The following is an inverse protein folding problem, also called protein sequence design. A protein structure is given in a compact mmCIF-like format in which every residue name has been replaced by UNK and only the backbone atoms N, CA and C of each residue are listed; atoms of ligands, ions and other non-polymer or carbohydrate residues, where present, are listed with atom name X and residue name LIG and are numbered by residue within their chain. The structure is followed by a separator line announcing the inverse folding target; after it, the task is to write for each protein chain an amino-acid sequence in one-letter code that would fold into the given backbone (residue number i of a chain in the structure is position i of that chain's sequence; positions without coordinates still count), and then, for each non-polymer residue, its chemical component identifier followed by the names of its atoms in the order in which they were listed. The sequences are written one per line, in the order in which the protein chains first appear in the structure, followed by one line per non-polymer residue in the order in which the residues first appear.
data_IF_911517708798
#
_entry.id   IF_911517708798
#
_cell.length_a   1.000
_cell.length_b   1.000
_cell.length_c   1.000
_cell.angle_alpha   90.00
_cell.angle_beta   90.00
_cell.angle_gamma   90.00
#
_symmetry.space_group_name_H-M   'P 1'
#
loop_
_entity.id
_entity.type
_entity.pdbx_description
1 polymer ?
#
# COMPACT_ATOMS: atom_id res chain seq x y z
N UNK A 1 -1.84 -11.34 1.88
CA UNK A 1 -2.69 -11.62 1.17
C UNK A 1 -2.50 -10.93 0.21
N UNK A 2 -2.13 -11.42 -1.23
CA UNK A 2 -2.08 -10.68 -2.74
C UNK A 2 -3.63 -9.76 -3.07
N UNK A 3 -3.55 -8.57 -3.02
CA UNK A 3 -5.14 -8.09 -4.15
C UNK A 3 -4.75 -7.77 -5.13
N UNK A 4 -5.53 -8.38 -6.41
CA UNK A 4 -5.40 -7.88 -7.63
C UNK A 4 -5.46 -6.43 -7.56
N UNK A 5 -4.82 -5.69 -8.51
CA UNK A 5 -4.77 -3.94 -8.40
C UNK A 5 -6.04 -3.70 -9.24
N UNK A 6 -6.77 -4.64 -10.06
CA UNK A 6 -8.40 -3.91 -10.33
C UNK A 6 -9.37 -4.38 -9.24
N UNK A 7 -8.95 -5.31 -8.42
CA UNK A 7 -10.06 -5.41 -7.07
C UNK A 7 -9.51 -4.18 -6.05
N UNK A 8 -8.60 -3.57 -6.18
CA UNK A 8 -7.92 -2.74 -5.31
C UNK A 8 -8.30 -1.21 -5.80
N UNK A 9 -8.66 -1.08 -7.15
CA UNK A 9 -9.28 0.04 -7.66
C UNK A 9 -10.66 -0.12 -7.52
N UNK A 10 -11.83 -0.84 -7.60
CA UNK A 10 -12.63 -1.35 -7.55
C UNK A 10 -13.32 -0.73 -5.89
N UNK A 11 -12.51 -1.38 -4.81
CA UNK A 11 -12.97 -1.12 -3.54
C UNK A 11 -12.44 0.11 -2.97
N UNK A 12 -11.50 0.81 -3.77
CA UNK A 12 -11.85 2.32 -3.68
C UNK A 12 -12.70 3.03 -3.97
N UNK A 13 -12.69 2.71 -5.31
CA UNK A 13 -14.55 3.22 -5.89
C UNK A 13 -15.40 2.92 -4.88
N UNK A 14 -15.97 1.61 -4.60
CA UNK A 14 -16.83 1.73 -3.50
C UNK A 14 -16.62 2.88 -2.10
N UNK A 15 -15.59 2.64 -1.46
CA UNK A 15 -14.92 3.01 -0.42
C UNK A 15 -15.40 4.86 -0.81
N UNK A 16 -14.83 5.14 -1.83
CA UNK A 16 -15.47 6.59 -2.10
C UNK A 16 -16.80 7.40 -2.14
N UNK A 17 -17.82 6.18 -2.68
CA UNK A 17 -19.16 6.97 -2.58
C UNK A 17 -19.92 6.74 -0.93
N UNK A 18 -19.45 5.83 -0.14
CA UNK A 18 -19.59 5.60 0.85
C UNK A 18 -19.35 6.64 1.79
N UNK A 19 -17.72 6.92 2.06
CA UNK A 19 -17.38 8.65 2.15
C UNK A 19 -17.84 9.55 1.76
N UNK A 20 -18.22 9.75 0.62
CA UNK A 20 -19.34 11.05 0.15
C UNK A 20 -20.24 11.04 0.99
N UNK A 21 -21.02 9.88 1.32
CA UNK A 21 -22.06 10.12 1.96
C UNK A 21 -21.79 10.40 3.49
N UNK A 22 -20.74 10.67 3.91
CA UNK A 22 -20.63 10.96 5.57
C UNK A 22 -20.28 9.50 6.09
N UNK A 23 -19.79 8.70 5.27
CA UNK A 23 -19.26 7.23 6.27
C UNK A 23 -17.51 7.89 6.64
N UNK A 24 -17.71 7.33 7.82
CA UNK A 24 -16.42 7.79 8.69
C UNK A 24 -15.49 6.41 8.52
N UNK A 25 -16.39 5.18 8.46
CA UNK A 25 -15.30 4.17 8.72
C UNK A 25 -14.79 3.73 6.86
N UNK A 26 -15.73 4.31 6.18
CA UNK A 26 -15.48 3.94 4.83
C UNK A 26 -14.04 5.10 4.15
N UNK A 27 -14.12 6.54 5.40
CA UNK A 27 -12.86 7.44 5.19
C UNK A 27 -11.82 7.04 5.82
N UNK A 28 -11.67 6.33 6.76
CA UNK A 28 -10.49 5.77 7.44
C UNK A 28 -10.19 4.53 6.87
N UNK A 29 -10.92 3.91 5.64
CA UNK A 29 -10.06 2.47 5.09
C UNK A 29 -9.06 2.60 3.99
N UNK A 30 -10.50 4.14 3.64
CA UNK A 30 -9.57 4.43 2.18
C UNK A 30 -8.29 5.41 2.52
N UNK A 31 -7.76 5.82 3.57
CA UNK A 31 -6.62 6.26 3.83
C UNK A 31 -5.67 5.37 4.32
N UNK A 32 -6.02 4.12 5.16
CA UNK A 32 -5.57 3.03 4.89
C UNK A 32 -4.87 2.03 3.93
N UNK A 33 -5.90 2.39 3.03
CA UNK A 33 -5.49 1.43 1.37
C UNK A 33 -4.47 2.57 1.20
N UNK A 34 -4.75 4.00 1.02
CA UNK A 34 -3.49 4.73 0.20
C UNK A 34 -2.58 4.65 0.98
N UNK A 35 -2.04 4.28 2.30
CA UNK A 35 -1.32 4.33 2.90
C UNK A 35 -0.32 3.26 2.99
N UNK A 36 -0.90 2.13 2.70
CA UNK A 36 -0.29 0.42 2.53
C UNK A 36 0.19 0.57 0.72
N UNK A 37 -0.26 0.98 0.23
CA UNK A 37 -0.11 1.46 -1.18
C UNK A 37 1.38 1.79 -1.02
N UNK A 38 1.68 3.23 -0.70
CA UNK A 38 2.56 3.98 -0.30
C UNK A 38 4.02 3.48 0.37
N UNK A 39 3.75 2.35 1.64
CA UNK A 39 4.45 1.79 2.27
C UNK A 39 4.91 0.66 1.32
N UNK A 40 4.49 0.21 0.52
CA UNK A 40 5.44 -0.97 -0.12
C UNK A 40 6.14 -0.46 -1.12
N UNK A 41 6.35 1.49 -1.09
CA UNK A 41 7.71 2.04 -2.10
C UNK A 41 8.83 2.40 -0.99
N UNK A 42 8.44 1.96 0.19
CA UNK A 42 9.55 2.48 1.26
C UNK A 42 10.47 0.76 1.36
N UNK A 43 9.77 -0.08 1.54
CA UNK A 43 10.51 -1.44 1.43
C UNK A 43 11.46 -2.24 0.94
N UNK A 44 12.00 -1.20 -0.97
CA UNK A 44 13.02 -1.55 -1.48
C UNK A 44 13.64 -0.51 -1.61
N UNK A 45 14.19 0.19 -0.22
CA UNK A 45 15.34 0.69 -0.37
C UNK A 45 16.15 -0.49 -0.12
N UNK A 46 17.57 -0.76 -1.69
CA UNK A 46 18.17 -1.95 -2.41
C UNK A 46 19.11 -1.92 -0.82
N UNK A 47 19.79 -3.51 -0.82
CA UNK A 47 20.58 -3.75 0.07
C UNK A 47 22.08 -3.06 -0.75
N UNK A 48 22.94 -2.86 0.11
CA UNK A 48 24.15 -2.64 -0.63
C UNK A 48 24.57 -3.32 -1.40
N UNK A 49 25.31 -2.98 -2.58
CA UNK A 49 26.61 -3.94 -3.14
C UNK A 49 27.61 -4.65 -2.65
N UNK A 50 28.04 -5.97 -2.77
CA UNK A 50 29.58 -6.36 -2.78
C UNK A 50 29.73 -6.37 -1.15
N UNK A 51 29.24 -8.13 -1.14
CA UNK A 51 30.25 -8.77 -0.14
C UNK A 51 31.39 -8.56 -0.19
N UNK A 52 31.33 -7.86 1.36
CA UNK A 52 32.73 -7.92 2.13
C UNK A 52 33.83 -9.41 2.17
N UNK A 53 34.90 -8.93 1.14
CA UNK A 53 35.75 -9.61 0.74
C UNK A 53 36.19 -10.56 1.87
N UNK A 54 35.91 -11.84 1.40
CA UNK A 54 37.44 -12.93 1.85
C UNK A 54 38.68 -11.99 3.03
N UNK A 55 38.48 -12.46 3.92
CA UNK A 55 39.62 -12.65 5.09
C UNK A 55 39.79 -13.73 5.17
N UNK A 56 41.03 -14.33 4.57
CA UNK A 56 42.17 -15.23 5.15
C UNK A 56 42.76 -14.71 6.44
#
# INVERSE_FOLDING_TARGET
MYIPNALAEEIKFYLKNLAQKGDIEAQKLLSQMEQAASSTLTTIEEIPPEEIGLQC
#
